data_IF_409730631363
#
_entry.id   IF_409730631363
#
_cell.length_a   1.000
_cell.length_b   1.000
_cell.length_c   1.000
_cell.angle_alpha   90.00
_cell.angle_beta   90.00
_cell.angle_gamma   90.00
#
_symmetry.space_group_name_H-M   'P 1'
#
loop_
_entity.id
_entity.type
_entity.pdbx_description
1 polymer ?
#
# COMPACT_ATOMS: atom_id res chain seq x y z
N UNK A 1 -17.84 -4.27 -38.18
CA UNK A 1 -16.59 -4.39 -37.35
C UNK A 1 -16.60 -3.98 -36.29
N UNK A 2 -17.21 -4.75 -34.90
CA UNK A 2 -17.55 -4.30 -33.64
C UNK A 2 -16.73 -4.08 -33.42
N UNK A 3 -15.57 -2.62 -33.02
CA UNK A 3 -14.40 -2.71 -32.44
C UNK A 3 -15.03 -2.13 -30.62
N UNK A 4 -15.18 -2.97 -30.23
CA UNK A 4 -14.95 -3.00 -28.62
C UNK A 4 -15.41 -2.06 -27.48
N UNK A 5 -16.72 -1.37 -27.59
CA UNK A 5 -16.82 -0.23 -26.27
C UNK A 5 -16.40 -1.12 -25.26
N UNK A 6 -15.10 -1.78 -24.90
CA UNK A 6 -15.06 -1.93 -23.57
C UNK A 6 -14.88 -0.86 -22.86
N UNK A 7 -15.58 -0.30 -22.00
CA UNK A 7 -15.75 0.67 -21.42
C UNK A 7 -14.28 1.43 -20.96
N UNK A 8 -14.03 2.72 -21.48
CA UNK A 8 -13.19 3.27 -21.07
C UNK A 8 -12.65 2.69 -19.74
N UNK A 9 -13.83 2.72 -18.26
CA UNK A 9 -13.57 2.01 -17.64
C UNK A 9 -12.90 0.72 -17.09
N UNK A 10 -12.97 0.02 -18.12
CA UNK A 10 -12.30 -1.45 -18.41
C UNK A 10 -10.74 -1.52 -18.51
N UNK A 11 -10.34 -0.23 -19.66
CA UNK A 11 -9.33 -0.19 -20.06
C UNK A 11 -8.55 0.69 -19.09
N UNK A 12 -8.86 1.32 -18.44
CA UNK A 12 -8.25 1.74 -16.90
C UNK A 12 -8.40 1.14 -15.75
N UNK A 13 -9.31 0.42 -15.65
CA UNK A 13 -8.99 -0.95 -14.48
C UNK A 13 -8.53 -1.58 -14.80
N UNK A 14 -7.80 -2.27 -16.14
CA UNK A 14 -7.08 -3.40 -16.34
C UNK A 14 -5.76 -2.61 -16.37
N UNK A 15 -5.17 -1.51 -16.54
CA UNK A 15 -4.20 -0.85 -16.59
C UNK A 15 -3.83 -0.67 -15.14
N UNK A 16 -4.50 0.22 -14.01
CA UNK A 16 -4.40 0.21 -13.12
C UNK A 16 -3.74 -1.32 -12.07
N UNK A 17 -4.80 -2.04 -12.51
CA UNK A 17 -4.71 -3.69 -11.80
C UNK A 17 -3.11 -4.50 -12.49
N UNK A 18 -2.46 -3.75 -13.69
CA UNK A 18 -1.55 -4.57 -14.12
C UNK A 18 -0.38 -3.08 -13.53
N UNK A 19 -0.77 -2.35 -12.60
CA UNK A 19 0.29 -0.67 -12.08
C UNK A 19 0.91 -1.77 -10.94
N UNK A 20 -0.18 -1.92 -9.98
CA UNK A 20 -0.68 -2.56 -8.93
C UNK A 20 0.07 -3.51 -8.69
N UNK A 21 -0.22 -4.73 -9.37
CA UNK A 21 -0.01 -6.32 -9.08
C UNK A 21 1.51 -5.96 -9.88
N UNK A 22 2.18 -5.25 -10.86
CA UNK A 22 2.96 -4.86 -11.27
C UNK A 22 4.52 -4.97 -10.12
N UNK A 23 4.00 -3.48 -9.38
CA UNK A 23 4.72 -2.87 -8.44
C UNK A 23 4.69 -3.89 -7.15
N UNK A 24 3.62 -4.23 -6.84
CA UNK A 24 3.88 -5.20 -5.60
C UNK A 24 4.40 -6.34 -5.67
N UNK A 25 4.66 -7.17 -7.22
CA UNK A 25 5.60 -8.44 -7.53
C UNK A 25 6.59 -7.75 -7.63
N UNK A 26 6.89 -6.83 -7.79
CA UNK A 26 8.77 -6.11 -7.90
C UNK A 26 8.99 -6.28 -6.60
N UNK A 27 8.31 -6.58 -5.42
CA UNK A 27 8.72 -6.80 -4.08
C UNK A 27 8.99 -8.08 -3.32
N UNK A 28 9.73 -8.89 -3.42
CA UNK A 28 9.57 -10.03 -2.94
C UNK A 28 9.29 -10.19 -1.09
N UNK A 29 8.48 -11.38 -0.90
CA UNK A 29 8.14 -11.13 0.35
C UNK A 29 6.95 -10.74 0.96
N UNK A 30 6.56 -10.98 1.88
CA UNK A 30 5.19 -10.66 2.69
C UNK A 30 5.23 -9.16 2.88
N UNK A 31 4.17 -8.49 2.46
CA UNK A 31 4.22 -6.61 2.71
C UNK A 31 2.78 -6.72 3.58
N UNK A 32 2.81 -5.37 4.22
CA UNK A 32 1.71 -4.42 4.84
C UNK A 32 1.43 -3.40 3.58
N UNK A 33 -0.06 -3.24 3.49
CA UNK A 33 -0.29 -2.07 2.48
C UNK A 33 -0.61 -1.16 3.94
N UNK A 34 0.00 -0.21 3.69
CA UNK A 34 -1.16 1.20 4.36
C UNK A 34 -1.43 2.17 3.45
N UNK A 35 -2.77 2.39 3.52
CA UNK A 35 -3.30 3.12 2.11
C UNK A 35 -4.01 4.36 2.96
N UNK A 36 -4.43 5.64 2.26
CA UNK A 36 -4.98 6.85 2.31
C UNK A 36 -6.46 6.47 1.68
N UNK A 37 -7.33 6.56 3.52
CA UNK A 37 -8.70 6.07 3.51
C UNK A 37 -9.56 7.04 2.79
N UNK A 38 -8.87 8.11 1.73
CA UNK A 38 -10.19 8.58 0.43
C UNK A 38 -9.61 7.62 -0.77
N UNK A 39 -8.99 6.77 -1.06
CA UNK A 39 -8.32 6.06 -1.87
C UNK A 39 -9.45 4.76 -2.19
N UNK A 40 -10.31 4.50 -0.97
CA UNK A 40 -10.53 3.03 -1.02
C UNK A 40 -11.35 2.92 -2.11
N UNK A 41 -12.25 3.87 -2.49
CA UNK A 41 -12.85 3.30 -4.10
C UNK A 41 -12.49 3.43 -5.38
N UNK A 42 -11.82 3.87 -5.34
CA UNK A 42 -10.38 3.67 -6.46
C UNK A 42 -9.76 2.20 -6.67
N UNK A 43 -9.63 1.79 -4.96
CA UNK A 43 -9.12 0.57 -4.67
C UNK A 43 -9.81 -0.59 -4.78
N UNK A 44 -10.84 -0.65 -4.22
CA UNK A 44 -11.87 -1.59 -4.68
C UNK A 44 -12.02 -1.90 -6.29
N UNK A 45 -12.23 -0.63 -7.21
CA UNK A 45 -12.34 -1.09 -8.54
C UNK A 45 -11.05 -1.62 -9.22
N UNK A 46 -10.29 -1.81 -8.49
CA UNK A 46 -8.87 -2.29 -8.92
C UNK A 46 -8.51 -3.89 -8.47
N UNK A 47 -8.76 -4.28 -7.41
CA UNK A 47 -8.44 -5.17 -6.44
C UNK A 47 -9.55 -5.72 -5.03
N UNK A 48 -8.97 -7.00 -5.13
CA UNK A 48 -9.98 -7.49 -3.78
C UNK A 48 -8.77 -8.20 -2.94
N UNK A 49 -9.48 -8.23 -1.99
CA UNK A 49 -7.93 -8.64 -0.67
C UNK A 49 -7.77 -10.00 -0.90
N UNK A 50 -8.68 -11.35 -1.69
CA UNK A 50 -8.21 -12.12 -2.13
C UNK A 50 -6.59 -11.78 -2.95
N UNK A 51 -6.84 -11.03 -3.85
CA UNK A 51 -6.20 -10.62 -5.23
C UNK A 51 -4.70 -10.69 -4.03
N UNK A 52 -5.13 -9.73 -3.55
CA UNK A 52 -3.86 -8.76 -2.65
C UNK A 52 -3.00 -10.19 -1.95
N UNK A 53 -3.65 -10.75 -1.44
CA UNK A 53 -3.38 -12.33 -0.35
C UNK A 53 -2.30 -13.04 -1.66
N UNK A 54 -2.62 -13.12 -2.87
CA UNK A 54 -2.16 -14.14 -3.42
C UNK A 54 -0.45 -13.14 -4.47
N UNK A 55 -0.15 -12.11 -3.66
CA UNK A 55 0.88 -11.19 -4.27
C UNK A 55 1.22 -10.94 -2.78
N UNK A 56 1.18 -11.75 -2.01
CA UNK A 56 1.94 -11.67 -0.37
C UNK A 56 1.73 -10.53 0.43
N UNK A 57 0.04 -10.14 0.19
CA UNK A 57 -0.16 -8.70 1.10
C UNK A 57 -0.75 -9.05 2.45
N UNK A 58 0.23 -9.43 3.33
CA UNK A 58 -0.49 -10.44 4.92
C UNK A 58 -0.95 -9.36 5.64
N UNK A 59 -1.33 -8.00 5.35
CA UNK A 59 -2.21 -6.65 6.13
C UNK A 59 -2.37 -5.85 5.52
N UNK A 60 -3.07 -4.90 6.07
CA UNK A 60 -3.91 -3.43 4.85
C UNK A 60 -4.30 -2.75 6.23
N UNK A 61 -3.68 -1.44 6.37
CA UNK A 61 -3.98 -0.93 7.39
C UNK A 61 -4.33 0.49 6.63
N UNK A 62 -5.29 1.46 7.72
CA UNK A 62 -5.38 2.69 6.76
C UNK A 62 -4.39 3.82 8.21
N UNK A 63 -4.04 4.91 6.93
CA UNK A 63 -2.67 5.70 7.19
C UNK A 63 -3.11 6.34 8.50
N UNK A 64 -4.68 7.18 9.05
CA UNK A 64 -4.80 7.14 10.23
C UNK A 64 -4.54 6.64 11.14
N UNK A 65 -4.63 5.06 11.54
CA UNK A 65 -4.47 3.93 12.63
C UNK A 65 -2.50 4.00 12.34
N UNK A 66 -1.70 4.62 11.89
CA UNK A 66 -0.60 4.63 11.50
C UNK A 66 0.12 5.71 12.40
N UNK A 67 1.37 5.83 13.33
CA UNK A 67 1.74 4.66 13.59
C UNK A 67 1.06 3.59 14.56
N UNK A 68 1.33 2.19 14.28
CA UNK A 68 0.98 1.62 15.06
C UNK A 68 2.19 0.41 14.53
N UNK A 69 3.11 -0.66 15.26
CA UNK A 69 3.67 -1.54 15.22
C UNK A 69 2.91 -2.96 14.55
N UNK A 70 3.42 -2.93 12.81
CA UNK A 70 2.18 -4.37 12.56
C UNK A 70 2.37 -5.80 13.48
N UNK A 71 1.69 -6.27 14.09
CA UNK A 71 1.86 -7.66 14.54
C UNK A 71 2.21 -8.82 13.87
N UNK A 72 2.10 -8.77 12.32
CA UNK A 72 1.87 -9.38 11.45
C UNK A 72 3.24 -9.54 10.97
N UNK A 73 4.22 -10.95 10.70
CA UNK A 73 5.45 -10.89 10.14
C UNK A 73 5.75 -10.06 8.95
N UNK A 74 6.27 -9.11 8.43
CA UNK A 74 6.36 -8.54 7.39
C UNK A 74 7.92 -8.01 6.81
N UNK A 75 8.17 -8.13 5.89
CA UNK A 75 9.74 -7.44 5.28
C UNK A 75 9.52 -6.38 4.27
N UNK A 76 8.19 -5.66 4.22
CA UNK A 76 8.03 -4.57 3.42
C UNK A 76 6.64 -3.83 4.01
N UNK A 77 6.70 -2.77 3.28
CA UNK A 77 5.49 -1.79 4.05
C UNK A 77 5.22 -1.17 2.62
N UNK A 78 4.09 -0.78 2.28
CA UNK A 78 4.25 -0.35 1.11
C UNK A 78 3.12 0.72 0.93
N UNK A 79 3.26 2.24 0.76
CA UNK A 79 2.13 3.44 1.22
C UNK A 79 1.39 3.41 -0.59
N UNK A 80 0.06 3.67 -0.12
CA UNK A 80 -0.68 4.15 -1.07
C UNK A 80 -1.15 5.07 -1.25
N UNK A 81 -0.95 6.54 -1.54
CA UNK A 81 -1.39 7.62 -0.81
C UNK A 81 -1.44 8.93 -2.11
N UNK A 82 -2.73 9.41 -1.99
CA UNK A 82 -3.07 10.47 -2.69
C UNK A 82 -1.90 11.22 -2.38
N UNK A 83 -1.15 11.96 -3.56
CA UNK A 83 -0.56 12.76 -4.09
C UNK A 83 -1.28 14.69 -3.62
N UNK A 84 -2.49 14.96 -3.62
CA UNK A 84 -2.90 15.89 -3.23
C UNK A 84 -3.25 15.83 -1.98
N UNK A 85 -3.00 15.22 -1.23
CA UNK A 85 -3.35 14.55 0.61
C UNK A 85 -2.16 15.44 1.17
N UNK A 86 -1.74 16.77 1.62
CA UNK A 86 -0.86 17.04 1.56
C UNK A 86 -0.97 16.64 3.57
N UNK A 87 -2.23 16.30 3.93
CA UNK A 87 -2.13 15.32 5.28
C UNK A 87 -1.60 13.56 5.43
N UNK A 88 -1.40 13.14 4.34
CA UNK A 88 -1.36 11.60 3.97
C UNK A 88 0.30 11.96 3.93
N UNK A 89 0.82 12.47 3.36
CA UNK A 89 2.41 13.18 2.97
C UNK A 89 3.11 13.29 4.44
N UNK A 90 2.68 14.40 5.14
CA UNK A 90 2.88 14.44 6.33
C UNK A 90 3.11 13.09 7.20
N UNK A 91 2.06 12.61 6.95
CA UNK A 91 1.87 11.46 8.24
C UNK A 91 2.64 10.19 7.66
N UNK A 92 3.08 10.22 6.62
CA UNK A 92 3.98 8.88 5.95
C UNK A 92 5.78 9.93 6.73
N UNK A 93 5.60 10.87 6.44
CA UNK A 93 7.07 11.57 6.95
C UNK A 93 7.23 11.19 8.61
N UNK A 94 6.37 11.40 9.50
CA UNK A 94 5.72 11.29 10.46
C UNK A 94 6.24 9.52 10.86
N UNK A 95 5.77 9.01 10.04
CA UNK A 95 5.60 7.15 10.25
C UNK A 95 7.47 6.83 10.02
N UNK A 96 7.68 7.22 8.95
CA UNK A 96 9.22 6.99 8.17
C UNK A 96 9.96 7.91 9.40
N UNK A 97 9.98 8.91 9.97
CA UNK A 97 10.92 9.38 11.04
C UNK A 97 10.64 8.63 12.42
N UNK A 98 9.46 7.96 12.78
CA UNK A 98 8.82 6.63 13.84
C UNK A 98 10.08 5.59 13.37
N UNK A 99 9.87 4.92 12.38
CA UNK A 99 10.43 3.69 11.53
C UNK A 99 12.09 3.86 12.09
N UNK A 100 12.84 5.01 11.51
CA UNK A 100 14.16 5.39 11.74
C UNK A 100 14.27 5.55 13.47
N UNK A 101 13.43 6.07 14.14
CA UNK A 101 13.93 6.04 15.76
C UNK A 101 13.69 5.24 16.44
N UNK A 102 12.80 3.62 15.96
CA UNK A 102 12.25 2.17 16.32
C UNK A 102 14.07 1.38 15.90
N UNK A 103 14.87 1.47 14.77
CA UNK A 103 15.73 0.93 14.14
C UNK A 103 17.16 1.62 14.62
N UNK A 104 17.24 2.66 15.36
CA UNK A 104 18.10 3.24 16.48
C UNK A 104 17.82 3.33 18.07
N UNK A 105 17.48 1.80 18.20
CA UNK A 105 17.96 1.26 19.59
C UNK A 105 19.18 1.01 19.91
N UNK A 106 19.61 2.33 20.83
CA UNK A 106 21.04 2.59 21.60
C UNK A 106 21.37 0.49 21.94
N UNK A 107 22.18 -0.25 21.54
CA UNK A 107 22.23 -1.31 22.27
C UNK A 107 23.44 -0.42 23.54
N UNK A 108 23.03 -0.43 24.61
CA UNK A 108 23.96 0.01 25.62
C UNK A 108 24.52 -1.16 26.16
N UNK A 109 25.62 -1.80 25.99
CA UNK A 109 25.93 -2.87 26.65
C UNK A 109 26.85 -2.16 27.64
N UNK A 110 26.49 -2.52 28.85
CA UNK A 110 27.48 -2.76 30.16
C UNK A 110 28.47 -3.56 30.07
#
# INVERSE_FOLDING_TARGET
MDIKNGSVTDILSKANVRILFGALDAIDGPKIIVWDPTLIKQFNLVTTTEQLKQHKVVSMLQLDLSPRVPQVEHNHIVYILSTSNSSAINKLIACLKHARSVNVIFYNLY
#
